data_IF_919868244012
#
_entry.id   IF_919868244012
#
_cell.length_a   1.000
_cell.length_b   1.000
_cell.length_c   1.000
_cell.angle_alpha   90.00
_cell.angle_beta   90.00
_cell.angle_gamma   90.00
#
_symmetry.space_group_name_H-M   'P 1'
#
loop_
_entity.id
_entity.type
_entity.pdbx_description
1 polymer ?
#
# COMPACT_ATOMS: atom_id res chain seq x y z
N UNK A 1 22.09 12.89 4.34
CA UNK A 1 21.72 11.36 4.09
C UNK A 1 22.17 10.56 5.62
N UNK A 2 20.81 10.04 5.92
CA UNK A 2 20.43 9.11 7.16
C UNK A 2 21.35 7.33 6.98
N UNK A 3 21.65 6.61 7.76
CA UNK A 3 21.99 5.48 7.51
C UNK A 3 21.52 4.71 8.95
N UNK A 4 21.14 3.05 8.17
CA UNK A 4 20.58 2.45 9.34
C UNK A 4 21.69 1.13 9.39
N UNK A 5 21.65 0.81 10.90
CA UNK A 5 22.62 -0.26 10.80
C UNK A 5 22.14 -1.73 11.99
N UNK A 6 21.87 -2.40 11.27
CA UNK A 6 21.40 -3.95 12.02
C UNK A 6 22.61 -4.64 12.53
N UNK A 7 22.55 -4.56 13.56
CA UNK A 7 23.88 -6.03 14.78
C UNK A 7 22.61 -7.53 14.34
N UNK A 8 23.58 -8.27 14.30
CA UNK A 8 23.10 -9.86 14.30
C UNK A 8 24.63 -10.35 15.02
N UNK A 9 24.34 -11.56 15.84
CA UNK A 9 25.04 -11.76 16.54
C UNK A 9 25.84 -12.38 15.52
N UNK A 10 27.03 -12.36 15.63
CA UNK A 10 27.91 -13.54 14.69
C UNK A 10 28.35 -12.98 13.30
N UNK A 11 27.51 -12.10 12.89
CA UNK A 11 27.48 -11.27 11.19
C UNK A 11 28.14 -9.91 11.74
N UNK A 12 28.88 -9.38 10.48
CA UNK A 12 29.04 -8.10 10.11
C UNK A 12 27.94 -7.07 10.55
N UNK A 13 28.07 -5.83 10.94
CA UNK A 13 27.22 -4.96 11.13
C UNK A 13 26.96 -4.62 9.32
N UNK A 14 25.31 -4.74 9.07
CA UNK A 14 24.48 -4.40 7.90
C UNK A 14 24.33 -2.50 7.98
N UNK A 15 24.43 -2.21 6.86
CA UNK A 15 24.46 -0.76 6.51
C UNK A 15 23.82 -0.64 6.21
N UNK A 16 22.74 0.22 5.75
CA UNK A 16 21.88 0.61 4.83
C UNK A 16 21.92 2.25 4.78
N UNK A 17 21.65 3.16 3.52
CA UNK A 17 21.59 4.26 3.82
C UNK A 17 20.72 5.24 2.63
N UNK A 18 19.82 5.95 3.50
CA UNK A 18 18.74 6.87 2.60
C UNK A 18 19.15 8.10 2.63
N UNK A 19 18.81 8.71 1.13
CA UNK A 19 18.92 10.14 1.08
C UNK A 19 17.53 10.73 0.72
N UNK A 20 17.26 11.76 1.30
CA UNK A 20 15.96 12.46 1.35
C UNK A 20 16.80 14.26 0.53
N UNK A 21 15.52 14.42 0.05
CA UNK A 21 15.66 16.08 -0.49
C UNK A 21 15.33 17.20 0.77
N UNK A 22 15.16 18.47 0.37
CA UNK A 22 14.79 19.31 1.57
C UNK A 22 13.15 19.37 1.93
N UNK A 23 12.42 18.39 0.96
CA UNK A 23 10.70 18.65 1.49
C UNK A 23 10.38 17.05 2.52
N UNK A 24 11.65 16.22 3.11
CA UNK A 24 11.24 15.23 3.62
C UNK A 24 10.80 14.06 2.88
N UNK A 25 11.23 13.98 1.55
CA UNK A 25 10.98 12.94 0.25
C UNK A 25 12.43 12.18 0.17
N UNK A 26 12.16 10.81 0.17
CA UNK A 26 13.46 9.54 -0.04
C UNK A 26 13.41 9.55 -1.29
N UNK A 27 15.19 10.24 -1.95
CA UNK A 27 15.03 10.39 -3.04
C UNK A 27 16.00 9.01 -3.52
N UNK A 28 17.15 8.41 -2.98
CA UNK A 28 17.59 7.26 -2.64
C UNK A 28 17.89 6.18 -1.79
N UNK A 29 18.07 5.06 -1.85
CA UNK A 29 18.15 4.07 -0.74
C UNK A 29 19.44 3.13 -1.74
N UNK A 30 20.20 3.01 -0.48
CA UNK A 30 21.68 1.55 -0.61
C UNK A 30 21.31 0.76 0.24
N UNK A 31 20.93 -0.53 -0.09
CA UNK A 31 21.20 -1.73 0.92
C UNK A 31 22.52 -2.01 1.03
N UNK A 32 22.90 -2.83 2.33
CA UNK A 32 24.10 -3.45 3.16
C UNK A 32 24.73 -4.23 1.85
N UNK A 33 24.24 -4.58 0.61
CA UNK A 33 24.61 -5.16 -0.38
C UNK A 33 24.86 -4.35 -1.54
N UNK A 34 24.91 -3.03 -1.51
CA UNK A 34 25.42 -2.10 -2.35
C UNK A 34 24.24 -2.45 -3.81
N UNK A 35 23.06 -2.24 -3.62
CA UNK A 35 22.39 -2.32 -4.26
C UNK A 35 21.40 -0.59 -4.39
N UNK A 36 21.83 0.06 -5.49
CA UNK A 36 21.07 1.56 -5.30
C UNK A 36 19.96 1.71 -5.70
N UNK A 37 18.84 2.28 -5.42
CA UNK A 37 17.69 2.91 -5.46
C UNK A 37 17.34 4.38 -6.18
N UNK A 38 16.82 4.87 -6.84
CA UNK A 38 16.22 6.27 -6.92
C UNK A 38 15.05 6.30 -6.85
N UNK A 39 14.63 7.01 -6.31
CA UNK A 39 13.04 7.29 -6.36
C UNK A 39 13.08 9.08 -7.16
N UNK A 40 11.86 9.26 -7.48
CA UNK A 40 11.40 10.64 -8.34
C UNK A 40 10.18 10.79 -7.68
N UNK A 41 9.61 12.36 -7.77
CA UNK A 41 8.34 12.88 -7.00
C UNK A 41 8.05 13.96 -8.31
N UNK A 42 6.36 14.50 -8.15
CA UNK A 42 6.06 15.54 -8.83
C UNK A 42 6.35 16.57 -7.90
N UNK A 43 5.61 17.95 -8.32
CA UNK A 43 5.51 18.78 -7.96
C UNK A 43 4.51 18.78 -6.40
N UNK A 44 3.37 17.81 -6.45
CA UNK A 44 2.53 17.92 -5.07
C UNK A 44 3.63 16.66 -4.29
N UNK A 45 4.50 16.12 -4.94
CA UNK A 45 5.46 14.88 -4.22
C UNK A 45 4.60 13.76 -4.25
N UNK A 46 3.76 13.23 -5.29
CA UNK A 46 3.77 11.96 -5.74
C UNK A 46 4.76 11.28 -6.18
N UNK A 47 5.04 10.20 -6.18
CA UNK A 47 6.23 9.43 -6.88
C UNK A 47 5.52 9.18 -7.84
N UNK A 48 6.84 9.23 -8.74
CA UNK A 48 6.35 9.05 -10.40
C UNK A 48 7.47 8.10 -10.82
N UNK A 49 7.86 7.59 -9.92
CA UNK A 49 9.44 6.73 -10.98
C UNK A 49 9.83 6.11 -9.11
N UNK A 50 10.29 5.05 -9.65
CA UNK A 50 11.49 4.32 -8.75
C UNK A 50 12.48 3.48 -9.80
N UNK A 51 13.58 3.53 -9.72
CA UNK A 51 14.93 2.80 -10.06
C UNK A 51 15.57 1.94 -9.46
N UNK A 52 16.37 1.21 -10.34
CA UNK A 52 17.26 0.15 -9.98
C UNK A 52 18.30 -0.33 -10.95
N UNK A 53 19.12 0.89 -11.53
CA UNK A 53 20.23 0.75 -12.53
C UNK A 53 20.86 -0.83 -12.56
N UNK A 54 21.60 -1.20 -11.25
CA UNK A 54 22.54 -2.42 -11.43
C UNK A 54 21.40 -3.26 -11.88
N UNK A 55 20.07 -3.25 -11.54
CA UNK A 55 18.96 -4.87 -11.88
C UNK A 55 18.48 -4.39 -13.40
N UNK A 56 18.75 -3.40 -13.88
CA UNK A 56 18.21 -2.17 -14.79
C UNK A 56 16.61 -2.81 -14.70
N UNK A 57 15.98 -2.27 -13.75
CA UNK A 57 14.75 -2.16 -12.95
C UNK A 57 14.24 -1.33 -13.26
N UNK A 58 13.19 -0.04 -13.39
CA UNK A 58 12.35 0.62 -13.44
C UNK A 58 11.07 0.91 -13.35
N UNK A 59 10.42 1.18 -12.15
CA UNK A 59 8.96 1.14 -12.18
C UNK A 59 8.35 3.05 -12.21
N UNK A 60 6.96 2.98 -13.00
CA UNK A 60 6.33 3.96 -12.97
C UNK A 60 5.15 4.08 -12.79
N UNK A 61 5.00 5.22 -11.65
CA UNK A 61 3.51 5.36 -11.79
C UNK A 61 2.17 5.90 -11.49
N UNK A 62 1.19 6.13 -11.93
CA UNK A 62 0.23 6.73 -12.78
C UNK A 62 -0.61 6.94 -10.88
N UNK A 63 -1.47 8.36 -11.37
CA UNK A 63 -2.04 8.38 -9.96
C UNK A 63 -4.05 8.57 -10.62
N UNK A 64 -4.57 8.29 -9.52
CA UNK A 64 -6.16 8.85 -9.60
C UNK A 64 -6.01 10.19 -8.42
N UNK A 65 -6.31 10.51 -8.30
CA UNK A 65 -5.62 12.10 -6.85
C UNK A 65 -4.94 11.49 -6.66
N UNK A 66 -5.24 11.11 -4.84
CA UNK A 66 -3.87 10.37 -4.03
C UNK A 66 -4.07 8.94 -3.81
N UNK A 67 -4.28 8.30 -4.57
CA UNK A 67 -4.36 6.56 -4.97
C UNK A 67 -3.84 6.21 -6.14
N UNK A 68 -2.70 5.52 -6.29
CA UNK A 68 -2.07 4.65 -7.18
C UNK A 68 -2.71 3.93 -8.23
N UNK A 69 -3.36 4.80 -9.29
CA UNK A 69 -4.23 3.78 -10.21
C UNK A 69 -3.28 2.87 -11.23
N UNK A 70 -1.94 3.06 -11.61
CA UNK A 70 -1.43 2.05 -12.53
C UNK A 70 0.35 1.89 -12.11
N UNK A 71 0.59 0.96 -12.02
CA UNK A 71 2.09 1.12 -11.88
C UNK A 71 2.57 -0.11 -13.29
N UNK A 72 3.57 0.73 -13.95
CA UNK A 72 4.50 -0.21 -14.57
C UNK A 72 6.17 -0.35 -14.62
N UNK A 73 6.33 -1.74 -14.61
CA UNK A 73 7.33 -2.26 -14.20
C UNK A 73 8.03 -2.00 -15.76
N UNK A 74 9.54 -1.99 -16.22
CA UNK A 74 9.76 -1.95 -17.21
C UNK A 74 11.31 -2.66 -16.78
N UNK A 75 12.28 -3.55 -17.60
CA UNK A 75 13.31 -4.61 -17.19
C UNK A 75 14.24 -4.38 -18.49
N UNK A 76 15.06 -4.11 -18.67
CA UNK A 76 16.22 -3.39 -20.20
C UNK A 76 15.57 -2.47 -20.44
N UNK A 77 14.92 -1.63 -20.04
CA UNK A 77 13.89 -0.71 -21.09
C UNK A 77 12.89 -1.21 -21.56
N UNK A 78 12.64 -2.01 -21.34
CA UNK A 78 11.05 -2.82 -22.27
C UNK A 78 9.78 -2.97 -20.94
N UNK A 79 9.10 -2.31 -21.44
CA UNK A 79 7.92 -2.72 -20.84
C UNK A 79 7.64 -4.25 -20.20
N UNK A 80 7.52 -4.87 -18.54
CA UNK A 80 7.83 -5.69 -18.36
C UNK A 80 6.35 -6.27 -18.21
N UNK A 81 5.50 -5.28 -17.22
CA UNK A 81 4.25 -5.65 -16.33
C UNK A 81 3.90 -4.41 -16.53
N UNK A 82 2.35 -4.58 -16.46
CA UNK A 82 1.43 -3.47 -16.18
C UNK A 82 0.41 -3.52 -14.70
N UNK A 83 0.32 -2.73 -13.39
CA UNK A 83 -0.84 -3.23 -12.86
C UNK A 83 -1.78 -1.99 -12.86
N UNK A 84 -3.14 -2.19 -12.86
CA UNK A 84 -4.22 -1.50 -12.63
C UNK A 84 -4.75 -1.62 -11.23
N UNK A 85 -4.89 -0.74 -10.45
CA UNK A 85 -5.54 -0.97 -8.81
C UNK A 85 -6.99 -0.09 -8.60
N UNK A 86 -8.31 -0.46 -8.66
CA UNK A 86 -9.53 0.41 -8.56
C UNK A 86 -9.04 0.10 -7.00
N UNK A 87 -9.62 1.25 -6.79
CA UNK A 87 -10.27 1.88 -5.14
C UNK A 87 -12.01 2.01 -4.69
N UNK A 88 -11.72 2.06 -3.71
CA UNK A 88 -13.10 2.58 -2.99
C UNK A 88 -12.78 3.21 -1.65
N UNK A 89 -12.68 4.03 -1.86
CA UNK A 89 -11.73 5.22 -1.06
C UNK A 89 -10.21 4.74 -1.08
N UNK A 90 -10.04 3.55 0.24
CA UNK A 90 -8.62 3.10 0.41
C UNK A 90 -8.37 2.01 0.38
N UNK A 91 -9.69 1.23 0.22
CA UNK A 91 -9.97 -0.27 0.53
C UNK A 91 -9.76 -0.59 -1.35
N UNK A 92 -8.56 -1.69 -1.07
CA UNK A 92 -8.42 -1.98 -2.73
C UNK A 92 -9.78 -2.95 -3.62
N UNK A 93 -10.45 -2.77 -4.63
CA UNK A 93 -11.57 -3.41 -4.92
C UNK A 93 -11.14 -4.35 -5.55
N UNK A 94 -10.39 -4.49 -6.70
CA UNK A 94 -9.62 -5.01 -7.55
C UNK A 94 -8.79 -4.35 -7.91
N UNK A 95 -8.14 -5.44 -8.41
CA UNK A 95 -6.50 -5.34 -9.61
C UNK A 95 -6.48 -6.14 -10.48
N UNK A 96 -5.85 -5.85 -11.93
CA UNK A 96 -5.68 -5.95 -13.02
C UNK A 96 -4.48 -6.15 -13.28
N UNK A 97 -3.30 -7.47 -13.26
CA UNK A 97 -2.54 -7.13 -13.62
C UNK A 97 -1.68 -8.05 -15.14
N UNK A 98 -1.22 -7.63 -15.96
CA UNK A 98 -0.59 -7.66 -17.11
C UNK A 98 1.08 -7.93 -16.99
N UNK A 99 1.05 -8.87 -17.45
CA UNK A 99 3.00 -9.17 -18.22
C UNK A 99 3.06 -10.05 -18.91
N UNK A 100 4.22 -9.74 -19.54
CA UNK A 100 4.93 -10.61 -20.51
C UNK A 100 5.12 -11.78 -19.91
N UNK A 101 4.85 -13.39 -20.28
CA UNK A 101 5.29 -14.34 -19.98
C UNK A 101 5.69 -15.20 -21.12
N UNK A 102 6.87 -15.90 -21.10
CA UNK A 102 7.62 -17.29 -22.01
C UNK A 102 7.27 -18.33 -21.01
N UNK A 103 6.47 -19.24 -21.50
CA UNK A 103 6.65 -20.63 -20.70
C UNK A 103 8.29 -21.30 -20.99
N UNK A 104 8.80 -21.11 -22.46
CA UNK A 104 9.82 -21.71 -22.84
C UNK A 104 10.17 -21.01 -23.70
N UNK A 105 12.06 -20.99 -23.86
CA UNK A 105 12.93 -20.20 -24.57
C UNK A 105 12.37 -20.16 -26.23
N UNK A 106 12.37 -21.31 -26.83
CA UNK A 106 11.39 -21.72 -27.74
C UNK A 106 9.91 -20.85 -28.57
N UNK A 107 9.50 -20.59 -27.39
CA UNK A 107 7.99 -19.79 -27.40
C UNK A 107 8.06 -18.35 -27.17
N UNK A 108 7.38 -17.88 -28.30
CA UNK A 108 7.63 -16.49 -28.63
C UNK A 108 6.78 -16.01 -27.06
N UNK A 109 7.30 -14.85 -26.36
CA UNK A 109 6.69 -14.07 -25.25
C UNK A 109 5.20 -13.31 -25.36
N UNK A 110 4.37 -13.78 -24.63
CA UNK A 110 2.97 -13.07 -24.52
C UNK A 110 2.70 -12.68 -23.46
N UNK A 111 1.92 -11.69 -23.52
CA UNK A 111 0.87 -10.78 -22.30
C UNK A 111 -0.43 -11.57 -21.73
N UNK A 112 -0.07 -12.17 -20.62
CA UNK A 112 -0.86 -12.32 -19.63
C UNK A 112 -1.22 -11.70 -18.70
N UNK A 113 -3.23 -11.59 -18.67
CA UNK A 113 -3.46 -10.86 -18.02
C UNK A 113 -4.62 -11.35 -16.97
N UNK A 114 -4.15 -10.72 -15.65
CA UNK A 114 -4.85 -11.47 -14.71
C UNK A 114 -5.73 -10.42 -13.97
N UNK A 115 -6.71 -10.65 -13.90
CA UNK A 115 -8.10 -9.76 -13.16
C UNK A 115 -8.33 -10.25 -11.43
N UNK A 116 -8.03 -9.90 -10.42
CA UNK A 116 -8.34 -10.34 -9.14
C UNK A 116 -8.92 -9.08 -8.00
N UNK A 117 -9.82 -9.79 -7.34
CA UNK A 117 -11.20 -8.87 -6.46
C UNK A 117 -10.44 -9.28 -5.08
N UNK A 118 -10.34 -7.95 -4.09
CA UNK A 118 -9.45 -8.07 -2.79
C UNK A 118 -10.96 -7.86 -1.89
N UNK A 119 -10.33 -8.68 -1.14
CA UNK A 119 -11.33 -8.22 0.70
C UNK A 119 -9.97 -7.43 1.67
N UNK A 120 -10.64 -6.48 1.88
CA UNK A 120 -9.52 -6.01 2.72
C UNK A 120 -9.85 -6.33 4.55
N UNK A 121 -9.37 -5.43 5.08
CA UNK A 121 -9.86 -5.50 6.72
C UNK A 121 -10.06 -4.17 6.40
N UNK A 122 -10.87 -3.51 8.02
CA UNK A 122 -11.26 -1.90 8.64
C UNK A 122 -10.02 -1.02 8.43
N UNK A 123 -8.67 -1.61 8.52
CA UNK A 123 -7.41 -0.75 8.13
C UNK A 123 -7.00 -0.27 6.76
N UNK A 124 -7.93 -1.03 6.02
CA UNK A 124 -7.86 -1.33 4.39
C UNK A 124 -6.74 -1.78 3.99
N UNK A 125 -5.83 -3.02 4.78
CA UNK A 125 -5.20 -3.50 4.66
C UNK A 125 -5.70 -5.38 3.88
N UNK A 126 -5.52 -5.34 2.39
CA UNK A 126 -6.03 -6.72 1.18
C UNK A 126 -5.52 -8.22 2.90
N UNK A 127 -6.62 -8.40 3.26
CA UNK A 127 -6.81 -9.91 3.35
C UNK A 127 -6.66 -11.04 2.74
N UNK A 128 -7.59 -10.72 1.40
CA UNK A 128 -7.45 -11.99 0.23
C UNK A 128 -7.41 -11.58 -0.75
N UNK A 129 -7.23 -12.03 -1.74
CA UNK A 129 -7.54 -11.63 -3.28
C UNK A 129 -7.96 -13.15 -3.90
N UNK A 130 -9.17 -12.77 -4.85
CA UNK A 130 -10.03 -14.01 -5.63
C UNK A 130 -9.58 -13.57 -7.36
N UNK A 131 -10.11 -14.70 -7.81
CA UNK A 131 -10.51 -14.84 -9.28
C UNK A 131 -11.70 -14.48 -9.71
N UNK A 132 -12.17 -14.21 -10.71
CA UNK A 132 -13.35 -14.48 -10.94
C UNK A 132 -14.26 -15.26 -11.00
N UNK A 133 -13.82 -16.69 -10.64
CA UNK A 133 -14.55 -17.68 -10.05
C UNK A 133 -14.39 -18.05 -8.54
N UNK A 134 -14.08 -17.02 -7.95
CA UNK A 134 -14.18 -16.98 -6.42
C UNK A 134 -13.38 -17.69 -5.99
N UNK A 135 -12.09 -18.35 -6.74
CA UNK A 135 -10.80 -18.91 -6.07
C UNK A 135 -9.65 -17.78 -4.93
N UNK A 136 -9.22 -17.97 -4.05
CA UNK A 136 -8.68 -17.65 -3.39
C UNK A 136 -6.92 -17.44 -4.42
N UNK A 137 -6.53 -16.46 -4.61
CA UNK A 137 -5.40 -17.20 -5.44
C UNK A 137 -4.02 -15.78 -4.09
N UNK A 138 -4.36 -15.18 -3.71
CA UNK A 138 -3.79 -15.07 -2.36
C UNK A 138 -4.03 -14.45 -0.99
N UNK A 139 -2.98 -14.74 -0.03
CA UNK A 139 -3.78 -14.48 1.37
C UNK A 139 -1.93 -13.69 1.67
N UNK A 140 -1.88 -13.12 2.82
CA UNK A 140 -0.79 -12.36 3.34
C UNK A 140 -0.35 -13.61 4.00
N UNK A 141 1.03 -13.29 4.48
CA UNK A 141 1.85 -14.31 5.93
C UNK A 141 1.04 -13.49 7.10
N UNK A 142 1.83 -14.21 7.82
CA UNK A 142 2.13 -13.61 9.48
C UNK A 142 2.31 -12.75 9.45
N UNK A 143 1.45 -11.24 10.16
CA UNK A 143 2.21 -10.21 10.25
C UNK A 143 2.17 -9.83 12.16
N UNK A 144 2.67 -8.65 12.33
CA UNK A 144 2.70 -8.31 13.99
C UNK A 144 1.50 -7.22 13.76
N UNK A 145 0.95 -6.68 14.63
CA UNK A 145 -0.14 -5.27 14.76
C UNK A 145 0.48 -4.16 13.76
N UNK A 146 2.08 -4.02 13.44
CA UNK A 146 2.74 -3.04 12.36
C UNK A 146 2.94 -3.59 11.18
N UNK A 147 2.42 -4.68 10.95
CA UNK A 147 3.04 -4.87 9.85
C UNK A 147 3.85 -5.72 9.02
N UNK A 148 4.67 -5.91 10.49
CA UNK A 148 5.83 -6.43 9.88
C UNK A 148 5.90 -7.88 10.02
N UNK A 149 6.39 -8.69 8.26
CA UNK A 149 6.06 -9.80 8.47
C UNK A 149 6.86 -10.55 9.70
N UNK A 150 6.27 -11.71 10.11
CA UNK A 150 6.66 -12.56 11.06
C UNK A 150 6.95 -13.91 10.63
N UNK A 151 6.05 -14.40 9.26
CA UNK A 151 6.72 -15.89 8.78
C UNK A 151 7.51 -15.08 7.18
N UNK A 152 8.52 -16.31 7.81
CA UNK A 152 9.33 -16.01 6.47
C UNK A 152 8.46 -16.78 4.94
N UNK A 153 8.95 -16.84 3.59
CA UNK A 153 8.21 -17.70 3.17
C UNK A 153 8.21 -18.81 3.00
N UNK A 154 9.82 -19.05 3.63
CA UNK A 154 10.14 -20.35 3.91
C UNK A 154 9.42 -21.09 5.38
N UNK A 155 8.43 -20.55 6.27
CA UNK A 155 8.23 -21.05 7.09
C UNK A 155 6.43 -21.35 7.08
N UNK A 156 6.43 -20.99 5.49
CA UNK A 156 4.75 -21.35 4.99
C UNK A 156 5.28 -22.96 4.40
N UNK A 157 5.95 -23.77 5.30
CA UNK A 157 6.22 -25.09 5.12
C UNK A 157 5.22 -26.26 4.45
N UNK A 158 4.45 -25.59 4.65
CA UNK A 158 3.33 -26.10 3.70
C UNK A 158 2.84 -25.51 2.46
N UNK A 159 3.59 -26.40 1.52
CA UNK A 159 3.13 -26.00 -0.08
C UNK A 159 1.54 -25.46 0.23
N UNK A 160 1.04 -24.37 -0.27
CA UNK A 160 -0.62 -24.45 -0.72
C UNK A 160 -1.01 -26.00 -1.10
N UNK A 161 -1.70 -26.21 -0.25
CA UNK A 161 -2.51 -27.92 -0.48
C UNK A 161 -2.91 -28.22 -1.42
N UNK A 162 -3.39 -27.06 -2.20
CA UNK A 162 -4.24 -26.95 -3.38
C UNK A 162 -3.78 -26.40 -4.25
N UNK A 163 -2.80 -25.83 -4.78
CA UNK A 163 -1.71 -24.85 -5.87
C UNK A 163 -2.38 -23.98 -6.29
N UNK A 164 -3.22 -23.15 -5.21
CA UNK A 164 -4.55 -22.57 -5.84
C UNK A 164 -3.40 -20.81 -5.79
N UNK A 165 -2.79 -20.64 -4.78
CA UNK A 165 -2.05 -19.15 -4.90
C UNK A 165 -1.23 -18.83 -6.03
N UNK A 166 -1.08 -17.42 -6.83
CA UNK A 166 -0.17 -17.31 -7.37
C UNK A 166 0.50 -16.03 -6.79
N UNK A 167 2.17 -16.04 -6.83
CA UNK A 167 2.99 -15.79 -6.54
C UNK A 167 3.25 -14.09 -6.58
N UNK A 168 2.28 -13.74 -7.73
CA UNK A 168 2.22 -12.67 -7.87
C UNK A 168 0.98 -12.13 -7.97
N UNK A 169 -0.06 -12.38 -7.43
CA UNK A 169 -1.33 -12.13 -7.07
C UNK A 169 -0.99 -10.53 -6.03
N UNK A 170 0.07 -10.89 -4.93
CA UNK A 170 -0.01 -10.08 -4.28
C UNK A 170 0.10 -8.35 -4.13
N UNK A 171 -0.71 -7.88 -3.68
CA UNK A 171 -0.99 -6.28 -4.08
C UNK A 171 -0.54 -5.51 -3.80
N UNK A 172 0.99 -5.57 -3.19
CA UNK A 172 1.89 -4.64 -2.60
C UNK A 172 1.80 -3.53 -1.50
N UNK A 173 -0.13 -3.63 -1.35
CA UNK A 173 0.01 -3.04 -0.14
C UNK A 173 -0.12 -2.88 1.33
N UNK A 174 0.08 -2.74 2.24
CA UNK A 174 0.18 -2.94 3.54
C UNK A 174 -1.09 -2.14 4.19
N UNK A 175 -1.48 -0.90 5.03
CA UNK A 175 -2.21 -0.31 5.36
C UNK A 175 -3.01 0.49 4.03
N UNK A 176 -3.88 1.00 4.59
CA UNK A 176 -4.53 2.09 3.86
C UNK A 176 -3.79 2.79 3.49
N UNK A 177 -3.57 3.21 1.96
CA UNK A 177 -2.38 4.31 1.43
C UNK A 177 -1.23 3.75 1.30
N UNK A 178 -0.99 2.76 2.09
CA UNK A 178 0.78 2.22 2.01
C UNK A 178 1.07 1.10 1.12
N UNK A 179 2.29 1.91 0.18
CA UNK A 179 2.61 0.59 -0.51
C UNK A 179 4.15 -0.26 -0.10
N UNK A 180 4.43 -0.95 -0.19
CA UNK A 180 5.56 -1.49 0.34
C UNK A 180 6.26 -1.73 -1.02
N UNK A 181 7.82 -1.12 -0.84
CA UNK A 181 9.02 -1.35 -0.74
C UNK A 181 9.89 -2.23 -0.65
N UNK A 182 9.60 -3.60 -1.55
CA UNK A 182 10.40 -4.69 -1.00
C UNK A 182 12.01 -4.35 -0.69
N UNK A 183 12.64 -3.39 -1.43
CA UNK A 183 13.97 -3.05 -1.50
C UNK A 183 14.42 -3.11 -0.23
N UNK A 184 13.97 -2.26 0.69
CA UNK A 184 13.85 -1.64 1.85
C UNK A 184 13.30 -1.71 2.91
N UNK A 185 12.20 -2.27 2.58
CA UNK A 185 10.78 -3.02 3.48
C UNK A 185 10.47 -2.05 4.45
N UNK A 186 10.20 -0.65 3.75
CA UNK A 186 10.00 0.86 3.90
C UNK A 186 8.62 0.46 3.35
N UNK A 187 7.50 0.79 3.84
CA UNK A 187 6.29 1.43 3.06
C UNK A 187 5.77 3.09 3.38
N UNK A 188 6.24 3.32 1.23
CA UNK A 188 5.61 4.67 0.69
C UNK A 188 4.52 4.68 1.47
N UNK A 189 3.87 5.99 1.95
CA UNK A 189 2.64 6.16 2.68
C UNK A 189 2.49 7.89 2.11
N UNK A 190 2.43 8.11 0.62
CA UNK A 190 1.86 9.42 0.20
C UNK A 190 3.25 10.51 0.70
N UNK A 191 2.88 10.92 1.33
CA UNK A 191 3.36 12.54 2.48
C UNK A 191 4.79 11.95 3.12
N UNK A 192 4.93 10.34 3.74
CA UNK A 192 5.83 9.84 4.45
C UNK A 192 5.86 8.08 4.38
N UNK A 193 7.10 8.11 4.31
CA UNK A 193 7.55 6.53 4.60
C UNK A 193 7.52 6.09 6.05
N UNK A 194 6.84 4.97 6.19
CA UNK A 194 6.27 3.91 7.27
C UNK A 194 7.38 3.01 7.68
N UNK A 195 7.90 2.89 8.58
CA UNK A 195 8.69 1.98 8.84
C UNK A 195 8.13 0.46 10.04
N UNK A 196 7.59 -1.08 9.31
CA UNK A 196 6.78 -1.73 9.83
C UNK A 196 7.30 -2.31 10.90
N UNK A 197 8.97 -2.42 11.22
CA UNK A 197 9.39 -2.79 12.42
C UNK A 197 9.26 -2.24 13.23
N UNK A 198 9.45 -0.49 13.30
CA UNK A 198 9.19 0.25 15.01
C UNK A 198 7.88 0.54 15.02
N UNK A 199 7.07 0.60 13.79
CA UNK A 199 5.71 1.08 14.06
C UNK A 199 5.79 2.61 13.27
N UNK A 200 6.60 3.18 13.03
CA UNK A 200 6.64 4.93 13.01
C UNK A 200 7.02 4.74 11.80
N UNK A 201 6.43 6.38 11.35
CA UNK A 201 7.66 7.01 9.89
C UNK A 201 9.03 7.40 10.40
N UNK A 202 9.21 7.31 9.03
CA UNK A 202 10.91 8.21 9.61
C UNK A 202 11.00 9.62 9.47
N UNK A 203 10.31 10.39 9.35
CA UNK A 203 10.04 11.74 8.88
C UNK A 203 9.34 12.03 9.62
N UNK A 204 9.30 13.35 10.16
CA UNK A 204 8.14 14.20 11.06
C UNK A 204 7.14 14.79 10.40
N UNK A 205 5.85 14.35 11.03
CA UNK A 205 4.85 15.20 10.50
C UNK A 205 4.55 16.38 9.47
N UNK A 206 4.79 16.40 8.27
CA UNK A 206 4.39 17.87 7.53
C UNK A 206 3.79 18.71 8.20
N UNK A 207 2.54 18.61 8.74
CA UNK A 207 1.78 19.80 9.41
C UNK A 207 2.30 19.73 10.94
N UNK A 208 3.31 19.61 11.34
CA UNK A 208 3.86 19.48 12.80
C UNK A 208 2.93 19.14 13.99
N UNK A 209 2.89 20.04 14.72
CA UNK A 209 1.96 19.93 15.75
C UNK A 209 0.82 19.94 15.47
N UNK A 210 0.12 20.25 14.45
CA UNK A 210 -0.97 20.46 13.89
C UNK A 210 -1.70 19.11 13.49
N UNK A 211 -0.80 17.75 13.14
CA UNK A 211 -0.72 16.75 13.24
C UNK A 211 -1.01 15.92 14.71
N UNK A 212 -0.90 16.81 15.87
CA UNK A 212 -0.54 15.99 17.28
C UNK A 212 0.07 15.90 17.46
N UNK A 213 0.79 16.02 18.79
CA UNK A 213 1.91 16.00 19.76
C UNK A 213 3.08 14.93 19.28
N UNK A 214 2.67 13.86 18.47
CA UNK A 214 3.39 12.63 18.17
C UNK A 214 3.49 12.65 16.81
N UNK A 215 4.73 13.21 16.44
CA UNK A 215 4.89 13.37 14.69
C UNK A 215 5.41 12.56 14.36
N UNK A 216 6.06 11.95 14.83
CA UNK A 216 6.83 10.31 13.74
C UNK A 216 5.45 9.04 14.16
N UNK A 217 4.78 8.74 14.88
CA UNK A 217 3.48 8.07 15.19
C UNK A 217 2.68 7.81 13.78
N UNK A 218 2.38 6.57 13.27
CA UNK A 218 1.39 6.00 12.78
C UNK A 218 0.20 7.01 12.75
N UNK A 219 -0.51 6.29 13.35
CA UNK A 219 -1.90 6.48 14.33
C UNK A 219 -2.39 6.57 15.69
N UNK A 220 -2.63 7.07 16.57
CA UNK A 220 -2.97 6.83 17.84
C UNK A 220 -3.68 5.63 18.03
N UNK A 221 -4.09 4.91 17.48
CA UNK A 221 -4.65 3.46 18.24
C UNK A 221 -4.86 2.92 16.41
N UNK A 222 -4.37 1.52 16.09
CA UNK A 222 -4.12 1.17 15.00
C UNK A 222 -5.20 0.21 14.49
N UNK A 223 -6.17 0.32 15.54
CA UNK A 223 -7.32 -0.54 15.50
C UNK A 223 -8.77 0.23 15.71
N UNK A 224 -8.39 1.36 15.78
CA UNK A 224 -9.22 2.46 15.46
C UNK A 224 -9.20 3.60 14.24
N UNK A 225 -8.22 3.60 13.89
CA UNK A 225 -7.70 5.05 13.09
C UNK A 225 -6.78 4.12 11.66
N UNK A 226 -7.18 5.12 10.43
CA UNK A 226 -5.90 4.73 9.47
C UNK A 226 -5.36 6.23 9.14
N UNK A 227 -4.23 5.99 8.65
CA UNK A 227 -3.68 7.45 8.06
C UNK A 227 -3.20 7.58 6.18
N UNK A 228 -4.72 7.48 5.72
CA UNK A 228 -4.11 7.11 4.16
C UNK A 228 -3.19 8.19 3.37
N UNK A 229 -2.88 9.19 3.96
CA UNK A 229 -1.91 9.74 3.59
C UNK A 229 -0.47 10.18 3.92
N UNK A 230 -0.34 9.67 5.07
CA UNK A 230 0.88 9.74 5.73
C UNK A 230 0.68 10.81 6.68
N UNK A 231 -0.86 11.78 7.07
CA UNK A 231 -0.53 12.92 7.47
C UNK A 231 -1.65 12.77 8.99
N UNK A 232 -1.13 12.90 10.15
CA UNK A 232 -1.83 12.54 11.31
C UNK A 232 -3.17 13.58 11.59
N UNK A 233 -3.78 13.47 10.51
CA UNK A 233 -5.41 14.08 11.01
C UNK A 233 -6.44 12.69 10.88
N UNK A 234 -5.43 11.46 10.78
CA UNK A 234 -5.83 10.28 10.92
C UNK A 234 -7.68 10.09 10.54
N UNK A 235 -7.75 9.62 9.96
CA UNK A 235 -9.31 9.10 9.80
C UNK A 235 -9.68 7.82 10.64
N UNK A 236 -11.15 8.78 11.35
CA UNK A 236 -11.69 7.52 12.62
C UNK A 236 -12.03 6.49 11.71
N UNK A 237 -12.23 4.79 11.43
CA UNK A 237 -13.11 4.40 10.81
C UNK A 237 -14.66 4.43 11.08
N UNK A 238 -15.32 5.27 12.26
CA UNK A 238 -16.50 5.43 11.85
C UNK A 238 -17.04 6.35 11.20
N UNK A 239 -16.10 7.53 11.04
CA UNK A 239 -16.23 8.34 10.13
C UNK A 239 -16.58 8.56 8.82
N UNK A 240 -15.17 7.31 8.29
CA UNK A 240 -15.10 6.97 6.71
C UNK A 240 -16.43 5.78 6.41
N UNK A 241 -16.98 5.12 7.46
CA UNK A 241 -17.86 4.55 6.84
C UNK A 241 -19.93 5.36 6.82
N UNK A 242 -19.51 6.41 7.57
CA UNK A 242 -20.95 7.16 7.56
C UNK A 242 -20.79 8.03 5.89
N UNK A 243 -19.53 8.49 5.68
CA UNK A 243 -19.99 8.82 4.55
C UNK A 243 -20.07 7.81 3.05
N UNK A 244 -19.86 7.08 3.52
CA UNK A 244 -19.82 5.79 2.56
C UNK A 244 -21.71 5.48 2.47
N UNK A 245 -21.97 5.47 3.02
CA UNK A 245 -23.63 5.44 3.63
C UNK A 245 -24.52 7.26 2.89
N UNK A 246 -24.01 8.27 2.70
CA UNK A 246 -24.30 9.04 2.15
C UNK A 246 -23.90 9.37 0.77
N UNK A 247 -23.25 8.80 0.18
CA UNK A 247 -22.98 8.20 -1.06
C UNK A 247 -23.59 7.03 -1.80
N UNK A 248 -23.99 5.96 -0.99
CA UNK A 248 -25.22 5.32 -1.14
C UNK A 248 -26.66 5.70 -0.92
N UNK A 249 -26.90 6.91 -0.68
CA UNK A 249 -28.56 7.09 -0.77
C UNK A 249 -29.63 5.95 -0.27
N UNK A 250 -28.44 5.47 1.23
CA UNK A 250 -29.74 4.65 1.89
C UNK A 250 -29.58 5.09 3.16
N UNK A 251 -29.84 7.09 3.47
CA UNK A 251 -30.88 7.22 4.19
C UNK A 251 -31.97 6.64 4.16
N UNK A 252 -32.44 5.83 4.69
CA UNK A 252 -33.96 6.01 4.83
C UNK A 252 -34.28 6.90 6.21
N UNK A 253 -34.88 7.99 5.87
CA UNK A 253 -35.12 8.58 6.76
C UNK A 253 -36.52 7.46 7.47
N UNK A 254 -36.15 7.82 8.89
CA UNK A 254 -37.49 7.14 9.60
C UNK A 254 -38.40 8.28 9.48
N UNK A 255 -39.83 7.67 8.63
CA UNK A 255 -41.34 8.43 8.52
C UNK A 255 -41.81 8.66 9.71
N UNK A 256 -41.49 9.65 10.79
CA UNK A 256 -42.04 10.43 11.71
C UNK A 256 -43.27 10.76 11.56
N UNK A 257 -44.15 9.83 11.67
CA UNK A 257 -45.42 10.04 11.79
C UNK A 257 -46.13 10.42 12.62
N UNK A 258 -46.44 11.62 12.69
CA UNK A 258 -47.30 12.38 13.56
C UNK A 258 -47.40 13.79 13.35
N UNK A 259 -48.77 13.79 12.25
CA UNK A 259 -49.06 15.26 11.72
C UNK A 259 -50.21 16.02 13.12
N UNK A 260 -49.68 16.70 13.85
CA UNK A 260 -51.17 17.21 14.49
C UNK A 260 -51.60 18.63 13.49
N UNK A 261 -52.90 18.45 13.05
CA UNK A 261 -53.18 19.07 12.68
C UNK A 261 -53.98 20.37 14.21
N UNK A 262 -53.57 21.53 14.19
CA UNK A 262 -54.16 22.44 14.56
C UNK A 262 -54.43 23.18 13.82
N UNK A 263 -55.98 23.55 13.69
CA UNK A 263 -57.19 24.25 12.81
C UNK A 263 -57.54 25.45 13.99
N UNK A 264 -58.02 26.42 14.22
CA UNK A 264 -58.51 27.51 14.24
C UNK A 264 -59.33 28.30 13.52
N UNK A 265 -60.27 28.69 14.05
CA UNK A 265 -61.90 29.51 13.00
C UNK A 265 -62.04 29.06 12.20
N UNK A 266 -63.29 28.94 12.08
CA UNK A 266 -64.67 29.71 12.96
C UNK A 266 -65.64 28.81 13.06
#
# INVERSE_FOLDING_TARGET
MVSRTRHRDGYRPETERFRWDSRDQLTGYCSAQGEQWEYRHDASGRRTEKRCDRKKIRFTYLWDGDSIAEIREYRDDKLYSVRHLVFNGFELISQQFSRVRQAHPSVAPQWVTRTNHAVSDLTGRPLMLFNSEGKTVWRPGQTSLWGLALSLPADTGYPDPRGELDPEAAPGLLYAGQWQDVESGLCYNRFRYYEPETGMYLVSDPLGLQGGEQTYRYVPNPLRWIDPLGLNKGASLSKMMNSSSDLMGLRRQPQNFWRLYRGKDI
#
